data_IF_759533319204
#
_entry.id   IF_759533319204
#
_cell.length_a   1.000
_cell.length_b   1.000
_cell.length_c   1.000
_cell.angle_alpha   90.00
_cell.angle_beta   90.00
_cell.angle_gamma   90.00
#
_symmetry.space_group_name_H-M   'P 1'
#
loop_
_entity.id
_entity.type
_entity.pdbx_description
1 polymer ?
#
# COMPACT_ATOMS: atom_id res chain seq x y z
N UNK A 1 -5.92 -2.36 -29.20
CA UNK A 1 -6.95 -2.24 -27.41
C UNK A 1 -6.61 -0.29 -27.13
N UNK A 2 -7.77 -0.01 -26.29
CA UNK A 2 -7.69 0.87 -25.84
C UNK A 2 -6.73 1.11 -25.07
N UNK A 3 -6.21 2.68 -24.58
CA UNK A 3 -5.67 2.78 -22.96
C UNK A 3 -6.24 2.06 -22.12
N UNK A 4 -7.72 2.40 -22.20
CA UNK A 4 -8.34 1.44 -20.54
C UNK A 4 -8.32 0.34 -20.36
N UNK A 5 -8.88 -0.81 -22.01
CA UNK A 5 -7.87 -1.95 -21.63
C UNK A 5 -6.69 -2.16 -21.25
N UNK A 6 -6.22 -1.30 -21.87
CA UNK A 6 -4.36 -1.57 -21.24
C UNK A 6 -4.55 -1.62 -20.01
N UNK A 7 -5.10 -0.56 -19.20
CA UNK A 7 -4.64 -0.02 -18.16
C UNK A 7 -5.67 -1.12 -17.16
N UNK A 8 -6.71 -1.92 -17.42
CA UNK A 8 -7.55 -2.57 -16.46
C UNK A 8 -7.09 -3.81 -16.83
N UNK A 9 -6.25 -4.51 -18.07
CA UNK A 9 -5.66 -5.43 -17.85
C UNK A 9 -4.74 -5.88 -17.41
N UNK A 10 -3.24 -4.77 -17.28
CA UNK A 10 -2.51 -4.08 -15.84
C UNK A 10 -2.91 -4.60 -14.98
N UNK A 11 -3.99 -4.06 -14.78
CA UNK A 11 -4.48 -3.53 -13.20
C UNK A 11 -4.53 -4.84 -12.48
N UNK A 12 -5.66 -5.50 -13.34
CA UNK A 12 -5.73 -7.17 -12.75
C UNK A 12 -4.37 -7.98 -12.50
N UNK A 13 -3.76 -7.67 -13.66
CA UNK A 13 -2.71 -8.65 -13.88
C UNK A 13 -1.72 -8.67 -12.93
N UNK A 14 -1.42 -7.22 -12.70
CA UNK A 14 -0.21 -6.99 -11.55
C UNK A 14 -0.26 -7.38 -10.11
N UNK A 15 -1.21 -8.16 -10.13
CA UNK A 15 -1.55 -8.48 -8.77
C UNK A 15 -0.94 -10.57 -8.43
N UNK A 16 -0.47 -10.87 -9.72
CA UNK A 16 -0.56 -11.98 -10.05
C UNK A 16 0.47 -12.94 -9.85
N UNK A 17 1.80 -11.51 -10.39
CA UNK A 17 3.11 -11.66 -10.20
C UNK A 17 3.62 -11.49 -8.79
N UNK A 18 3.00 -10.16 -8.10
CA UNK A 18 2.77 -10.16 -6.55
C UNK A 18 2.67 -11.38 -5.86
N UNK A 19 1.51 -12.15 -5.96
CA UNK A 19 0.58 -12.97 -5.41
C UNK A 19 2.10 -14.50 -5.24
N UNK A 20 2.13 -14.64 -6.44
CA UNK A 20 3.25 -16.30 -6.71
C UNK A 20 4.45 -15.64 -5.67
N UNK A 21 4.96 -14.29 -6.00
CA UNK A 21 6.51 -14.17 -5.45
C UNK A 21 6.12 -13.89 -4.01
N UNK A 22 5.33 -13.04 -3.35
CA UNK A 22 5.03 -12.82 -2.42
C UNK A 22 4.79 -14.39 -1.39
N UNK A 23 3.75 -15.59 -2.33
CA UNK A 23 3.77 -16.69 -1.70
C UNK A 23 5.00 -17.06 -1.69
N UNK A 24 5.64 -17.29 -2.58
CA UNK A 24 7.02 -18.60 -2.93
C UNK A 24 8.58 -17.87 -1.74
N UNK A 25 7.99 -16.79 -1.79
CA UNK A 25 9.75 -15.99 -1.20
C UNK A 25 9.42 -14.94 0.01
N UNK A 26 8.28 -14.12 0.45
CA UNK A 26 8.26 -13.14 1.38
C UNK A 26 7.58 -13.84 2.86
N UNK A 27 6.46 -14.70 2.32
CA UNK A 27 5.44 -15.22 3.11
C UNK A 27 6.13 -16.22 4.38
N UNK A 28 6.52 -17.13 3.86
CA UNK A 28 7.67 -18.22 4.61
C UNK A 28 7.83 -17.55 5.72
N UNK A 29 8.90 -16.34 4.96
CA UNK A 29 9.72 -15.29 6.26
C UNK A 29 9.10 -14.58 7.10
N UNK A 30 8.14 -13.87 6.59
CA UNK A 30 7.42 -13.18 7.47
C UNK A 30 6.27 -14.18 8.20
N UNK A 31 6.25 -14.97 8.31
CA UNK A 31 5.10 -16.14 9.53
C UNK A 31 6.50 -16.96 10.23
N UNK A 32 7.62 -17.00 9.99
CA UNK A 32 9.04 -17.51 10.79
C UNK A 32 9.47 -16.28 11.57
N UNK A 33 9.03 -15.09 11.48
CA UNK A 33 9.61 -13.78 11.92
C UNK A 33 9.05 -13.65 13.37
N UNK A 34 9.73 -13.18 14.48
CA UNK A 34 8.90 -12.20 15.53
C UNK A 34 7.87 -11.46 15.43
N UNK A 35 6.68 -11.31 15.57
CA UNK A 35 5.81 -10.43 15.54
C UNK A 35 6.23 -8.89 14.81
N UNK A 36 6.78 -8.36 16.23
CA UNK A 36 6.98 -6.99 15.73
C UNK A 36 8.20 -6.84 14.50
N UNK A 37 9.07 -7.62 14.70
CA UNK A 37 9.80 -8.02 13.11
C UNK A 37 9.53 -8.02 12.08
N UNK A 38 8.22 -8.86 11.83
CA UNK A 38 7.17 -9.09 10.97
C UNK A 38 7.05 -7.75 10.43
N UNK A 39 5.95 -7.15 11.31
CA UNK A 39 5.49 -5.56 11.11
C UNK A 39 6.91 -4.65 10.97
N UNK A 40 7.65 -4.61 10.90
CA UNK A 40 8.84 -3.65 11.12
C UNK A 40 8.84 -4.01 9.53
N UNK A 41 9.13 -4.82 8.99
CA UNK A 41 9.62 -5.16 7.38
C UNK A 41 8.83 -4.87 6.23
N UNK A 42 7.11 -4.85 7.50
CA UNK A 42 5.93 -4.21 6.21
C UNK A 42 6.10 -2.54 6.17
N UNK A 43 6.45 -2.44 7.40
CA UNK A 43 6.49 -0.76 7.44
C UNK A 43 7.55 0.09 7.11
N UNK A 44 8.62 -0.91 6.78
CA UNK A 44 9.99 -0.33 5.75
C UNK A 44 9.54 -0.30 4.34
N UNK A 45 8.63 -1.03 4.04
CA UNK A 45 7.98 -1.22 2.33
C UNK A 45 6.90 0.31 2.36
N UNK A 46 6.35 0.03 3.46
CA UNK A 46 5.08 0.90 3.12
C UNK A 46 5.41 2.76 3.63
N UNK A 47 6.89 2.84 4.72
CA UNK A 47 7.74 4.23 4.84
C UNK A 47 7.69 5.05 3.36
N UNK A 48 8.04 4.13 2.41
CA UNK A 48 8.21 4.73 0.53
C UNK A 48 7.32 5.58 0.35
N UNK A 49 5.89 5.24 0.65
CA UNK A 49 4.76 5.83 0.62
C UNK A 49 4.94 7.50 0.32
N UNK A 50 5.58 7.98 1.40
CA UNK A 50 5.86 9.51 1.01
C UNK A 50 6.02 9.50 -0.27
N UNK A 51 6.81 8.86 -1.16
CA UNK A 51 6.62 9.35 -2.80
C UNK A 51 5.38 9.45 -3.65
N UNK A 52 4.03 9.00 -2.80
CA UNK A 52 3.01 9.01 -3.93
C UNK A 52 2.63 11.08 -3.92
N UNK A 53 3.21 11.89 -2.91
CA UNK A 53 3.39 13.50 -3.28
C UNK A 53 3.67 13.68 -4.70
N UNK A 54 4.50 12.50 -5.46
CA UNK A 54 4.57 12.49 -6.94
C UNK A 54 3.24 12.84 -8.01
N UNK A 55 2.05 12.84 -7.13
CA UNK A 55 0.57 12.96 -8.42
C UNK A 55 0.64 14.20 -8.67
N UNK A 56 1.15 15.33 -7.29
CA UNK A 56 0.82 16.70 -7.15
C UNK A 56 2.27 17.30 -7.95
N UNK A 57 3.46 16.87 -8.55
CA UNK A 57 4.00 17.43 -8.86
C UNK A 57 3.88 17.41 -10.44
N UNK A 58 4.05 18.74 -10.88
CA UNK A 58 3.51 19.28 -12.35
C UNK A 58 4.52 18.89 -12.97
N UNK A 59 4.17 18.05 -14.05
CA UNK A 59 4.82 17.57 -15.15
C UNK A 59 5.67 16.33 -14.97
N UNK A 60 5.33 15.64 -13.46
CA UNK A 60 5.50 14.47 -13.06
C UNK A 60 4.26 13.27 -13.84
N UNK A 61 2.74 13.73 -13.76
CA UNK A 61 1.83 13.72 -13.86
C UNK A 61 1.40 14.71 -15.35
N UNK A 62 0.41 14.30 -16.29
CA UNK A 62 -0.04 15.18 -16.99
C UNK A 62 -1.40 16.16 -16.53
N UNK A 63 -1.29 17.56 -17.03
CA UNK A 63 -2.12 18.25 -16.70
C UNK A 63 -3.86 17.78 -16.09
N UNK A 64 -3.89 16.47 -17.18
CA UNK A 64 -5.79 16.31 -17.27
C UNK A 64 -5.92 15.41 -16.15
N UNK A 65 -4.72 14.70 -15.01
CA UNK A 65 -4.99 14.31 -14.45
C UNK A 65 -6.05 14.54 -13.16
N UNK A 66 -7.23 13.93 -13.26
CA UNK A 66 -8.40 13.99 -12.20
C UNK A 66 -8.01 14.81 -10.81
N UNK A 67 -7.81 16.03 -10.09
CA UNK A 67 -7.40 16.76 -9.06
C UNK A 67 -7.74 15.91 -8.16
N UNK A 68 -9.15 15.07 -8.04
CA UNK A 68 -9.76 14.63 -6.88
C UNK A 68 -8.53 13.37 -6.85
N UNK A 69 -8.81 12.14 -7.54
CA UNK A 69 -7.66 11.19 -7.61
C UNK A 69 -5.99 11.52 -7.08
N UNK A 70 -5.66 12.26 -7.70
CA UNK A 70 -4.27 12.90 -7.61
C UNK A 70 -4.00 13.32 -6.25
N UNK A 71 -5.18 14.15 -5.77
CA UNK A 71 -4.94 14.86 -4.39
C UNK A 71 -5.40 13.08 -3.00
N UNK A 72 -6.20 12.74 -3.37
CA UNK A 72 -6.60 11.64 -2.40
C UNK A 72 -4.94 10.64 -2.53
N UNK A 73 -5.03 10.15 -3.33
CA UNK A 73 -3.77 9.57 -3.94
C UNK A 73 -2.78 10.13 -3.00
N UNK A 74 -2.18 11.07 -3.12
CA UNK A 74 -0.98 11.56 -2.41
C UNK A 74 -1.17 11.84 -1.28
N UNK A 75 -2.21 12.25 -0.82
CA UNK A 75 -1.86 12.56 0.66
C UNK A 75 -2.20 11.12 1.77
N UNK A 76 -2.88 10.45 0.77
CA UNK A 76 -3.00 9.31 1.72
C UNK A 76 -1.84 8.27 1.53
N UNK A 77 -1.55 8.01 0.81
CA UNK A 77 -0.28 7.70 0.61
C UNK A 77 1.22 8.59 1.56
N UNK A 78 1.10 9.61 1.96
CA UNK A 78 1.83 10.43 2.59
C UNK A 78 1.92 10.34 3.71
N UNK A 79 0.69 9.79 4.09
CA UNK A 79 -0.05 9.72 5.37
C UNK A 79 -0.08 8.56 6.10
N UNK A 80 0.22 7.36 5.25
CA UNK A 80 0.59 6.08 5.19
C UNK A 80 1.78 5.96 5.61
N UNK A 81 2.60 6.44 4.71
CA UNK A 81 4.17 6.17 5.21
C UNK A 81 4.90 6.88 6.22
N UNK A 82 4.56 8.34 6.58
CA UNK A 82 4.34 8.70 7.72
C UNK A 82 4.23 7.77 9.28
N UNK A 83 3.45 7.29 9.03
CA UNK A 83 2.56 6.28 10.56
C UNK A 83 3.78 5.55 10.19
N UNK A 84 4.05 4.76 9.16
CA UNK A 84 4.70 3.63 8.97
C UNK A 84 6.29 4.15 9.77
N UNK A 85 6.69 5.41 8.87
CA UNK A 85 7.74 6.00 9.22
C UNK A 85 7.81 6.06 10.83
N UNK A 86 6.71 6.60 11.75
CA UNK A 86 6.54 6.65 12.99
C UNK A 86 6.75 5.61 13.69
N UNK A 87 6.34 4.70 13.24
CA UNK A 87 6.15 3.08 13.67
C UNK A 87 7.56 2.25 13.47
N UNK A 88 8.20 2.43 12.52
CA UNK A 88 10.34 2.05 12.59
C UNK A 88 10.95 2.67 13.72
N UNK A 89 10.63 4.32 13.44
CA UNK A 89 11.57 4.77 14.27
C UNK A 89 11.25 4.30 16.22
N UNK A 90 9.71 4.06 16.55
CA UNK A 90 9.38 4.11 18.07
C UNK A 90 9.31 2.36 18.17
N UNK A 91 9.95 1.76 17.48
CA UNK A 91 9.79 0.09 17.36
C UNK A 91 10.39 -0.39 18.93
N UNK A 92 11.35 0.56 19.01
CA UNK A 92 11.45 -0.06 20.85
C UNK A 92 10.41 0.32 22.08
N UNK A 93 9.73 1.16 21.81
CA UNK A 93 8.35 1.64 22.89
C UNK A 93 7.27 0.55 22.26
N UNK A 94 6.65 -0.81 22.55
CA UNK A 94 5.95 -1.53 22.18
C UNK A 94 4.16 -0.75 22.36
N UNK A 95 4.32 0.21 23.28
CA UNK A 95 3.16 0.82 24.04
C UNK A 95 3.01 1.73 22.81
N UNK A 96 3.72 2.43 21.99
CA UNK A 96 3.68 3.35 20.91
C UNK A 96 3.73 2.96 19.56
N UNK A 97 4.38 1.88 19.15
CA UNK A 97 4.84 0.62 17.81
C UNK A 97 3.06 0.08 17.64
N UNK A 98 2.86 -0.50 18.59
CA UNK A 98 1.37 -1.39 18.17
C UNK A 98 0.25 -0.54 17.65
N UNK A 99 -0.14 0.31 18.57
CA UNK A 99 -0.68 1.18 17.74
C UNK A 99 -0.93 1.80 16.62
N UNK A 100 0.52 2.34 16.41
CA UNK A 100 1.10 2.78 14.90
C UNK A 100 1.00 1.89 13.78
N UNK A 101 1.59 0.65 14.40
CA UNK A 101 1.20 -0.23 13.18
C UNK A 101 -0.20 -0.67 12.53
N UNK A 102 -1.33 -0.54 13.88
CA UNK A 102 -2.50 -0.43 13.78
C UNK A 102 -2.99 1.16 12.58
N UNK A 103 -2.54 1.92 13.17
CA UNK A 103 -2.70 3.25 12.36
C UNK A 103 -2.65 3.25 11.00
N UNK A 104 -1.02 2.80 10.67
CA UNK A 104 -0.55 2.93 9.11
C UNK A 104 -1.23 2.17 8.28
N UNK A 105 -1.78 0.41 9.11
CA UNK A 105 -2.39 -0.48 8.34
C UNK A 105 -3.54 -0.16 8.11
N UNK A 106 -4.31 0.71 8.84
CA UNK A 106 -5.91 1.07 8.44
C UNK A 106 -6.46 2.17 7.75
N UNK A 107 -5.38 3.19 7.86
CA UNK A 107 -4.87 4.87 7.16
C UNK A 107 -5.08 4.03 5.81
N UNK A 108 -3.76 3.03 5.42
CA UNK A 108 -3.29 2.44 4.10
C UNK A 108 -3.90 1.60 3.34
N UNK A 109 -5.34 1.15 4.19
CA UNK A 109 -6.08 0.13 3.35
C UNK A 109 -7.14 1.53 2.89
N UNK A 110 -7.63 2.50 3.86
CA UNK A 110 -8.84 3.07 3.43
C UNK A 110 -8.12 3.96 1.80
N UNK A 111 -6.66 4.23 2.13
CA UNK A 111 -6.19 5.12 0.84
C UNK A 111 -6.57 4.14 -0.31
N UNK A 112 -5.97 2.76 0.12
CA UNK A 112 -5.77 1.92 -1.27
C UNK A 112 -7.28 2.11 -1.98
N UNK A 113 -8.42 1.77 -0.92
CA UNK A 113 -9.80 1.54 -1.13
C UNK A 113 -10.57 2.78 -1.82
N UNK A 114 -10.02 3.71 -1.32
CA UNK A 114 -10.74 5.25 -1.85
C UNK A 114 -9.98 5.61 -3.56
N UNK A 115 -8.37 5.04 -3.56
CA UNK A 115 -7.65 4.86 -4.70
C UNK A 115 -8.55 4.11 -5.67
N UNK A 116 -8.78 2.70 -5.33
CA UNK A 116 -9.63 2.06 -6.69
C UNK A 116 -11.11 2.66 -6.56
N UNK A 117 -11.59 3.54 -5.66
CA UNK A 117 -12.94 4.37 -5.96
C UNK A 117 -12.90 5.09 -6.74
N UNK A 118 -12.09 6.44 -6.70
CA UNK A 118 -11.68 7.64 -7.39
C UNK A 118 -11.42 6.80 -8.65
N UNK A 119 -10.67 6.12 -9.11
CA UNK A 119 -10.03 5.60 -9.79
C UNK A 119 -11.24 4.84 -10.55
N UNK A 120 -12.15 4.23 -10.47
CA UNK A 120 -13.60 4.09 -11.00
C UNK A 120 -14.18 5.09 -11.59
N UNK A 121 -14.90 5.78 -10.20
CA UNK A 121 -15.58 7.39 -10.38
C UNK A 121 -15.17 8.02 -11.42
N UNK A 122 -14.08 8.64 -11.48
CA UNK A 122 -12.81 9.79 -12.19
C UNK A 122 -12.66 8.90 -13.08
N UNK A 123 -13.03 7.80 -14.13
CA UNK A 123 -12.61 7.37 -15.06
C UNK A 123 -10.79 7.25 -15.23
N UNK A 124 -10.36 6.86 -14.57
CA UNK A 124 -8.77 7.01 -14.45
C UNK A 124 -8.41 5.93 -15.45
N UNK A 125 -8.86 4.94 -15.97
CA UNK A 125 -8.52 3.92 -16.95
C UNK A 125 -8.38 4.88 -18.51
N UNK A 126 -9.91 5.44 -18.49
CA UNK A 126 -10.07 6.40 -19.54
C UNK A 126 -8.95 7.54 -19.89
N UNK A 127 -8.87 7.96 -18.52
CA UNK A 127 -7.02 8.87 -18.42
C UNK A 127 -5.99 8.10 -18.05
N UNK A 128 -5.71 6.88 -18.52
CA UNK A 128 -4.36 6.52 -17.86
C UNK A 128 -3.33 6.74 -18.26
N UNK A 129 -3.24 7.23 -19.35
CA UNK A 129 -2.10 8.58 -20.30
C UNK A 129 -1.14 9.21 -19.78
N UNK A 130 -2.42 10.28 -18.17
CA UNK A 130 -2.28 11.52 -17.84
C UNK A 130 -1.53 10.94 -16.22
N UNK A 131 -1.15 9.62 -16.26
CA UNK A 131 0.20 9.03 -15.23
C UNK A 131 0.81 9.06 -16.02
N UNK A 132 1.34 9.30 -16.86
CA UNK A 132 2.76 8.99 -17.17
C UNK A 132 3.55 7.90 -16.82
N UNK A 133 4.93 8.29 -16.73
CA UNK A 133 5.71 7.12 -15.85
C UNK A 133 4.91 6.74 -14.02
N UNK A 134 4.52 7.36 -13.34
CA UNK A 134 3.92 7.42 -12.37
C UNK A 134 2.51 5.84 -12.43
N UNK A 135 2.29 5.70 -13.45
CA UNK A 135 1.47 5.04 -14.07
C UNK A 135 1.66 2.95 -13.44
N UNK A 136 3.44 2.95 -13.42
CA UNK A 136 3.80 1.85 -12.80
C UNK A 136 3.48 2.27 -10.93
N UNK A 137 3.17 2.55 -10.84
CA UNK A 137 2.79 3.00 -9.05
C UNK A 137 1.13 2.29 -8.69
N UNK A 138 -0.11 2.63 -9.61
CA UNK A 138 -1.18 1.74 -9.76
C UNK A 138 -1.43 0.49 -10.00
N UNK A 139 -0.43 -0.12 -11.15
CA UNK A 139 0.12 -1.29 -11.71
C UNK A 139 0.89 -2.21 -10.81
N UNK A 140 1.88 -1.86 -10.39
CA UNK A 140 3.13 -2.70 -9.63
C UNK A 140 2.81 -2.46 -8.25
N UNK A 141 2.93 -1.06 -7.80
CA UNK A 141 3.34 -0.88 -6.58
C UNK A 141 2.55 -0.98 -5.48
N UNK A 142 0.89 -0.06 -5.86
CA UNK A 142 -0.05 -0.65 -5.06
C UNK A 142 -0.49 -2.01 -4.60
N UNK A 143 -0.30 -3.19 -6.06
CA UNK A 143 -1.05 -4.51 -5.43
C UNK A 143 -0.10 -5.09 -4.70
N UNK A 144 1.12 -4.85 -4.41
CA UNK A 144 2.45 -5.15 -3.70
C UNK A 144 1.87 -4.49 -2.27
N UNK A 145 1.47 -3.16 -1.86
CA UNK A 145 1.03 -2.28 -0.86
C UNK A 145 -0.55 -3.38 -0.65
N UNK A 146 -1.32 -3.62 -0.86
CA UNK A 146 -2.65 -4.49 -1.07
C UNK A 146 -2.04 -5.85 -0.24
N UNK A 147 -1.43 -6.22 -1.13
CA UNK A 147 -0.83 -7.30 -0.20
C UNK A 147 -0.73 -8.00 0.82
N UNK A 148 0.59 -6.95 1.03
CA UNK A 148 1.08 -6.82 2.49
C UNK A 148 0.35 -6.10 3.37
N UNK A 149 -0.13 -5.05 3.43
CA UNK A 149 -1.75 -4.88 4.49
C UNK A 149 -2.52 -6.04 4.92
N UNK A 150 -2.84 -6.79 3.71
CA UNK A 150 -3.27 -8.06 4.53
C UNK A 150 -2.55 -9.18 4.64
N UNK A 151 -1.61 -9.22 4.67
CA UNK A 151 0.07 -9.78 5.55
C UNK A 151 -0.23 -9.19 7.13
N UNK A 152 0.02 -8.01 6.99
CA UNK A 152 0.01 -7.26 8.30
C UNK A 152 -1.20 -7.72 8.99
N UNK A 153 -2.32 -7.50 8.44
CA UNK A 153 -3.24 -7.53 9.75
C UNK A 153 -3.78 -9.09 9.69
N UNK A 154 -3.18 -10.43 8.94
CA UNK A 154 -3.73 -11.47 9.43
C UNK A 154 -2.25 -11.85 10.50
N UNK A 155 -1.26 -11.03 10.44
CA UNK A 155 0.31 -11.09 11.25
C UNK A 155 -0.45 -11.05 12.55
N UNK A 156 -1.08 -9.89 12.90
CA UNK A 156 -1.28 -9.36 13.92
C UNK A 156 -2.68 -10.33 14.66
N UNK A 157 -3.48 -10.17 13.62
CA UNK A 157 -4.74 -11.57 14.20
C UNK A 157 -4.32 -12.69 14.94
N UNK A 158 -3.03 -13.28 14.54
CA UNK A 158 -2.44 -14.73 14.74
C UNK A 158 -1.84 -14.21 15.83
N UNK A 159 -0.87 -13.24 16.26
CA UNK A 159 -0.16 -12.70 17.45
C UNK A 159 -1.27 -13.41 18.51
N UNK A 160 -2.36 -11.87 18.05
CA UNK A 160 -3.23 -12.09 19.53
C UNK A 160 -3.66 -13.08 19.99
N UNK A 161 -4.46 -14.07 18.64
CA UNK A 161 -4.99 -15.41 18.95
C UNK A 161 -3.83 -15.92 19.80
N UNK A 162 -2.70 -16.34 19.57
CA UNK A 162 -1.81 -16.88 20.40
C UNK A 162 -1.30 -16.50 21.88
N UNK A 163 -1.65 -15.31 22.03
CA UNK A 163 -1.92 -14.65 23.14
C UNK A 163 -2.43 -15.26 24.10
N UNK A 164 -4.12 -15.27 23.81
CA UNK A 164 -5.34 -15.38 24.14
C UNK A 164 -5.38 -16.67 24.72
N UNK A 165 -4.43 -17.52 23.73
CA UNK A 165 -4.30 -19.01 23.96
C UNK A 165 -3.50 -19.83 25.62
N UNK A 166 -2.58 -18.72 25.56
CA UNK A 166 -1.45 -19.10 26.45
C UNK A 166 -1.98 -18.51 27.63
N UNK A 167 -2.71 -17.65 28.02
CA UNK A 167 -3.16 -17.13 29.08
C UNK A 167 -4.49 -17.95 29.65
#
# INVERSE_FOLDING_TARGET
MSPAVIFNIHLALGYVPWLLCFAAYVWPRLRSMEPAEAQRAIATLHSFRFFGLVFLIPGAVGPDLAPGFASFAAYGDFATGLLAMLALLLAARPAIFWPLVVAFNVVGVVDLAGDYYHGVVLDLPGHAGQLGATYAIPILYVPLLMITHVAAFYLLARARRRQLAAA
#
